data_IF_521492011713
#
_entry.id   IF_521492011713
#
_cell.length_a   1.000
_cell.length_b   1.000
_cell.length_c   1.000
_cell.angle_alpha   90.00
_cell.angle_beta   90.00
_cell.angle_gamma   90.00
#
_symmetry.space_group_name_H-M   'P 1'
#
loop_
_entity.id
_entity.type
_entity.pdbx_description
1 polymer ?
#
# COMPACT_ATOMS: atom_id res chain seq x y z
N UNK A 1 2.30 36.20 11.66
CA UNK A 1 3.36 35.39 11.09
C UNK A 1 2.86 35.78 9.50
N UNK A 2 3.65 36.02 8.64
CA UNK A 2 3.62 35.65 7.23
C UNK A 2 3.63 34.13 6.83
N UNK A 3 3.00 33.59 5.38
CA UNK A 3 3.61 32.62 5.31
C UNK A 3 4.85 32.30 5.01
N UNK A 4 5.85 32.65 4.70
CA UNK A 4 7.50 32.71 4.36
C UNK A 4 8.02 32.60 5.76
N UNK A 5 7.97 32.95 6.78
CA UNK A 5 7.95 32.84 8.46
C UNK A 5 7.41 31.36 8.49
N UNK A 6 5.94 31.66 8.76
CA UNK A 6 5.53 30.43 9.11
C UNK A 6 5.96 29.21 8.66
N UNK A 7 6.55 29.19 6.85
CA UNK A 7 7.18 27.83 6.43
C UNK A 7 8.42 27.65 6.87
N UNK A 8 9.28 28.36 7.50
CA UNK A 8 10.61 28.35 7.83
C UNK A 8 10.38 28.15 9.33
N UNK A 9 9.24 28.35 10.01
CA UNK A 9 9.12 27.85 11.71
C UNK A 9 8.70 26.48 11.99
N UNK A 10 7.90 25.89 10.95
CA UNK A 10 7.42 24.70 10.41
C UNK A 10 8.26 23.64 9.89
N UNK A 11 8.91 23.77 9.35
CA UNK A 11 9.87 23.84 7.88
C UNK A 11 8.69 22.55 6.80
N UNK A 12 7.33 23.42 6.80
CA UNK A 12 6.70 23.07 5.47
C UNK A 12 6.91 24.12 4.65
N UNK A 13 7.00 23.16 3.42
CA UNK A 13 6.66 24.43 1.76
C UNK A 13 5.43 25.27 2.10
N UNK A 14 5.50 26.50 2.06
CA UNK A 14 4.65 27.55 1.74
C UNK A 14 3.43 27.16 0.76
N UNK A 15 3.40 26.41 -0.10
CA UNK A 15 2.73 25.53 -1.13
C UNK A 15 1.71 24.55 -0.32
N UNK A 16 1.95 23.65 0.80
CA UNK A 16 1.71 22.43 1.49
C UNK A 16 1.27 23.65 2.65
N UNK A 17 1.32 24.48 3.52
CA UNK A 17 0.81 25.65 4.24
C UNK A 17 -0.36 25.95 3.52
N UNK A 18 -0.61 26.58 1.95
CA UNK A 18 -1.74 27.00 1.17
C UNK A 18 -2.57 25.74 1.27
N UNK A 19 -1.85 24.55 0.73
CA UNK A 19 -3.23 23.16 0.35
C UNK A 19 -3.73 23.18 1.96
N UNK A 20 -3.09 23.25 3.14
CA UNK A 20 -4.36 23.02 4.07
C UNK A 20 -5.10 24.16 4.85
N UNK A 21 -4.81 24.91 3.96
CA UNK A 21 -5.52 26.32 4.16
C UNK A 21 -7.07 26.33 3.65
N UNK A 22 -6.77 25.37 1.84
CA UNK A 22 -7.80 25.15 1.17
C UNK A 22 -8.16 24.33 0.90
N UNK A 23 -7.61 23.20 2.52
CA UNK A 23 -8.41 22.10 2.74
C UNK A 23 -9.31 22.26 4.24
N UNK A 24 -9.28 23.18 4.37
CA UNK A 24 -9.97 23.54 5.51
C UNK A 24 -9.41 23.21 6.96
N UNK A 25 -8.43 22.71 7.17
CA UNK A 25 -7.93 22.11 8.14
C UNK A 25 -6.82 23.44 8.82
N UNK A 26 -6.88 24.71 7.87
CA UNK A 26 -5.83 26.07 8.37
C UNK A 26 -7.18 27.33 8.57
N UNK A 27 -8.09 27.51 9.94
CA UNK A 27 -8.67 28.83 9.81
C UNK A 27 -7.67 30.02 9.67
N UNK A 28 -8.13 30.43 8.67
CA UNK A 28 -7.57 32.11 8.24
C UNK A 28 -8.25 32.92 8.83
N UNK A 29 -7.03 33.10 9.76
CA UNK A 29 -6.91 34.26 10.71
C UNK A 29 -6.95 35.77 10.06
N UNK A 30 -7.91 36.53 9.49
CA UNK A 30 -8.19 37.37 8.74
C UNK A 30 -6.93 38.06 7.49
N UNK A 31 -7.92 38.46 6.41
CA UNK A 31 -7.30 39.03 5.71
C UNK A 31 -7.33 41.13 6.31
N UNK A 32 -5.94 41.01 6.15
CA UNK A 32 -5.32 42.28 6.80
C UNK A 32 -5.61 43.84 5.61
N UNK A 33 -6.30 44.71 6.01
CA UNK A 33 -6.70 45.70 4.83
C UNK A 33 -5.90 45.41 3.52
N UNK A 34 -4.58 45.29 3.65
CA UNK A 34 -3.21 45.49 2.94
C UNK A 34 -3.19 44.18 1.84
N UNK A 35 -4.53 43.18 1.94
CA UNK A 35 -4.75 41.77 1.22
C UNK A 35 -3.57 41.04 1.52
N UNK A 36 -2.71 41.14 2.51
CA UNK A 36 -2.10 40.36 3.10
C UNK A 36 -2.68 38.87 4.28
N UNK A 37 -2.40 37.62 3.72
CA UNK A 37 -2.52 36.68 4.72
C UNK A 37 -1.79 36.53 6.32
N UNK A 38 -2.06 36.66 7.43
CA UNK A 38 -1.55 36.37 8.75
C UNK A 38 -1.80 35.69 9.10
N UNK A 39 -0.73 34.82 9.57
CA UNK A 39 -0.93 33.68 10.91
C UNK A 39 -0.89 33.98 12.00
N UNK A 40 -1.38 33.73 13.42
CA UNK A 40 -1.40 33.83 14.25
C UNK A 40 -0.81 32.25 14.90
N UNK A 41 0.12 32.37 16.27
CA UNK A 41 0.84 31.38 16.76
C UNK A 41 -0.21 29.79 17.06
N UNK A 42 -1.39 30.18 16.99
CA UNK A 42 -2.27 29.07 16.38
C UNK A 42 -1.91 28.36 15.83
N UNK A 43 -1.95 29.03 14.51
CA UNK A 43 -1.28 27.99 13.24
C UNK A 43 -0.28 27.07 13.24
N UNK A 44 0.81 27.92 13.72
CA UNK A 44 2.12 26.77 13.86
C UNK A 44 1.97 25.63 14.78
N UNK A 45 0.79 25.52 15.80
CA UNK A 45 0.77 24.52 16.96
C UNK A 45 -0.07 23.98 16.18
N UNK A 46 -1.22 24.36 14.95
CA UNK A 46 -1.95 23.23 14.35
C UNK A 46 -1.24 22.77 12.84
N UNK A 47 -0.52 23.74 13.05
CA UNK A 47 0.88 22.39 11.30
C UNK A 47 1.41 21.56 11.85
N UNK A 48 1.99 21.62 13.26
CA UNK A 48 2.90 20.80 13.88
C UNK A 48 1.82 19.37 14.00
N UNK A 49 0.29 19.68 14.50
CA UNK A 49 -0.34 18.89 15.17
C UNK A 49 -0.62 17.91 13.68
N UNK A 50 -0.71 18.75 12.69
CA UNK A 50 -1.18 18.09 11.08
C UNK A 50 -0.15 17.38 10.71
N UNK A 51 1.31 17.68 10.92
CA UNK A 51 2.43 17.37 10.14
C UNK A 51 2.78 15.80 11.18
N UNK A 52 2.29 16.16 12.16
CA UNK A 52 2.56 14.88 13.16
C UNK A 52 1.60 13.45 12.88
N UNK A 53 0.14 13.87 12.88
CA UNK A 53 -0.57 13.12 12.55
C UNK A 53 -0.43 12.51 11.09
N UNK A 54 0.08 13.10 10.38
CA UNK A 54 0.47 12.29 9.05
C UNK A 54 1.73 11.69 8.45
N UNK A 55 2.23 11.91 9.40
CA UNK A 55 3.70 10.93 10.27
C UNK A 55 3.55 9.74 10.72
N UNK A 56 2.20 9.63 11.39
CA UNK A 56 1.60 8.73 12.15
C UNK A 56 0.65 7.55 11.39
N UNK A 57 0.48 8.49 9.47
CA UNK A 57 -0.20 7.02 9.01
C UNK A 57 -1.85 8.20 8.73
N UNK A 58 -2.04 8.96 9.36
CA UNK A 58 -3.83 9.39 8.84
C UNK A 58 -3.72 10.02 7.66
N UNK A 59 -4.73 10.24 6.77
CA UNK A 59 -5.25 10.97 5.81
C UNK A 59 -5.66 12.13 6.52
N UNK A 60 -5.52 13.00 5.27
CA UNK A 60 -5.94 14.57 5.72
C UNK A 60 -8.03 14.76 6.22
N UNK A 61 -8.56 13.41 5.36
CA UNK A 61 -9.68 13.40 5.71
C UNK A 61 -9.70 13.23 7.46
N UNK A 62 -9.22 12.62 7.40
CA UNK A 62 -9.26 11.63 9.34
C UNK A 62 -9.10 12.62 9.72
N UNK A 63 -7.69 13.71 9.67
CA UNK A 63 -7.25 14.47 10.30
C UNK A 63 -8.59 15.62 10.47
N UNK A 64 -9.03 16.17 9.37
CA UNK A 64 -10.25 16.71 9.74
C UNK A 64 -11.58 16.62 10.73
N UNK A 65 -11.79 15.29 10.46
CA UNK A 65 -12.70 14.62 11.16
C UNK A 65 -12.36 14.67 13.16
N UNK A 66 -10.86 14.73 13.00
CA UNK A 66 -10.18 15.09 14.83
C UNK A 66 -10.14 15.80 15.34
N UNK A 67 -10.01 16.60 14.50
CA UNK A 67 -9.70 18.60 14.88
C UNK A 67 -10.94 18.93 14.92
N UNK A 68 -11.53 19.60 15.97
CA UNK A 68 -12.71 20.19 16.53
C UNK A 68 -13.11 21.41 15.89
N UNK A 69 -13.65 21.68 14.90
CA UNK A 69 -14.27 23.05 14.50
C UNK A 69 -14.72 23.46 15.59
N UNK A 70 -14.45 25.14 15.16
CA UNK A 70 -14.58 26.29 16.56
C UNK A 70 -15.63 26.58 16.67
N UNK A 71 -16.69 25.24 16.68
CA UNK A 71 -18.48 26.14 17.05
C UNK A 71 -18.33 23.94 17.82
N UNK A 72 -17.29 23.09 17.74
CA UNK A 72 -18.44 21.88 17.62
C UNK A 72 -17.69 20.94 18.73
N UNK A 73 -18.55 20.25 19.67
CA UNK A 73 -18.28 19.55 20.91
C UNK A 73 -17.67 18.84 20.66
N UNK A 74 -15.93 18.60 21.30
CA UNK A 74 -14.85 17.82 21.24
C UNK A 74 -15.38 16.15 21.15
N UNK A 75 -15.27 15.56 20.47
CA UNK A 75 -15.94 13.70 20.32
C UNK A 75 -14.63 13.83 21.31
N UNK A 76 -14.12 13.65 22.40
CA UNK A 76 -13.32 12.25 22.60
C UNK A 76 -13.45 11.29 22.55
N UNK A 77 -14.41 10.06 22.65
CA UNK A 77 -14.27 9.22 22.54
C UNK A 77 -14.14 8.57 21.18
N UNK A 78 -14.76 9.50 20.28
CA UNK A 78 -14.17 9.34 18.49
C UNK A 78 -13.00 9.39 18.35
N UNK A 79 -12.01 10.39 18.75
CA UNK A 79 -10.57 10.73 18.74
C UNK A 79 -10.08 9.30 18.91
N UNK A 80 -10.24 9.04 20.53
CA UNK A 80 -9.98 7.61 21.38
C UNK A 80 -9.68 6.42 20.31
N UNK A 81 -10.61 6.21 19.55
CA UNK A 81 -11.52 4.98 18.63
C UNK A 81 -9.99 5.16 17.84
N UNK A 82 -10.54 6.31 16.92
CA UNK A 82 -9.22 6.64 15.73
C UNK A 82 -8.10 6.60 15.76
N UNK A 83 -7.68 6.60 17.15
CA UNK A 83 -6.25 6.42 17.60
C UNK A 83 -5.91 5.25 17.84
N UNK A 84 -6.97 4.58 18.31
CA UNK A 84 -6.79 3.13 18.63
C UNK A 84 -6.60 1.92 17.53
N UNK A 85 -7.81 2.62 16.36
CA UNK A 85 -8.06 2.16 15.33
C UNK A 85 -6.08 2.02 14.20
N UNK A 86 -5.84 3.35 14.60
CA UNK A 86 -4.42 3.50 13.45
C UNK A 86 -3.53 2.28 14.50
N UNK A 87 -3.46 2.44 15.61
CA UNK A 87 -2.32 1.84 16.12
C UNK A 87 -2.37 0.32 15.77
N UNK A 88 -3.81 -0.42 15.75
CA UNK A 88 -4.11 -1.84 15.31
C UNK A 88 -3.63 -2.12 13.47
N UNK A 89 -3.93 -0.48 12.88
CA UNK A 89 -3.61 -0.68 11.53
C UNK A 89 -1.92 -0.93 11.57
N UNK A 90 -1.36 0.00 12.15
CA UNK A 90 0.08 -0.25 12.06
C UNK A 90 1.31 -1.66 12.64
N UNK A 91 0.42 -2.13 13.74
CA UNK A 91 1.07 -3.51 14.25
C UNK A 91 -0.02 -4.54 13.32
N UNK A 92 -0.76 -4.64 12.28
CA UNK A 92 -0.92 -5.28 11.19
C UNK A 92 0.19 -5.26 10.36
N UNK A 93 0.65 -4.13 10.03
CA UNK A 93 1.55 -3.59 9.24
C UNK A 93 3.04 -4.09 9.47
N UNK A 94 3.37 -3.87 10.86
CA UNK A 94 4.34 -4.26 11.22
C UNK A 94 4.43 -6.29 11.17
N UNK A 95 3.45 -6.94 11.47
CA UNK A 95 3.73 -8.23 11.62
C UNK A 95 3.75 -8.53 10.14
N UNK A 96 3.11 -7.84 8.98
CA UNK A 96 3.26 -8.48 7.60
C UNK A 96 4.70 -7.92 7.35
N UNK A 97 5.26 -6.74 7.72
CA UNK A 97 6.77 -6.46 7.41
C UNK A 97 7.72 -7.58 8.21
N UNK A 98 7.67 -7.87 9.44
CA UNK A 98 7.97 -9.05 9.81
C UNK A 98 8.18 -10.07 9.72
N UNK A 99 7.31 -10.42 8.99
CA UNK A 99 6.92 -11.88 8.09
C UNK A 99 7.68 -11.91 6.74
N UNK A 100 7.82 -11.11 5.78
CA UNK A 100 8.22 -10.68 4.79
C UNK A 100 9.98 -10.60 4.71
N UNK A 101 10.29 -9.54 5.87
CA UNK A 101 11.70 -9.64 6.62
C UNK A 101 11.95 -11.40 6.51
N UNK A 102 11.46 -11.89 7.25
CA UNK A 102 11.91 -13.40 7.84
C UNK A 102 11.90 -14.01 6.62
N UNK A 103 10.83 -14.16 5.92
CA UNK A 103 11.15 -15.11 4.44
C UNK A 103 12.40 -14.76 3.84
N UNK A 104 12.61 -13.50 3.37
CA UNK A 104 13.72 -12.71 2.65
C UNK A 104 15.44 -12.94 3.50
N UNK A 105 15.20 -13.44 4.59
CA UNK A 105 16.44 -14.03 5.91
C UNK A 105 16.68 -15.41 5.67
N UNK A 106 15.63 -16.72 5.21
CA UNK A 106 15.57 -17.35 4.93
C UNK A 106 16.01 -17.77 3.50
N UNK A 107 15.85 -17.00 2.61
CA UNK A 107 15.79 -16.85 1.59
C UNK A 107 17.53 -16.41 0.83
N UNK A 108 17.79 -15.79 1.56
CA UNK A 108 19.31 -15.66 1.59
C UNK A 108 20.27 -16.25 2.54
N UNK A 109 19.82 -17.18 3.03
CA UNK A 109 20.50 -18.62 3.87
C UNK A 109 20.28 -19.19 3.12
N UNK A 110 19.27 -19.71 2.20
CA UNK A 110 19.00 -21.14 1.82
C UNK A 110 20.46 -20.76 -0.12
N UNK A 111 19.97 -19.29 -0.45
CA UNK A 111 21.49 -19.18 -1.38
C UNK A 111 22.81 -19.12 -1.03
N UNK A 112 22.78 -18.69 0.37
CA UNK A 112 24.30 -19.02 1.22
C UNK A 112 25.11 -20.58 0.98
N UNK A 113 23.72 -21.46 1.04
CA UNK A 113 24.20 -22.62 0.94
C UNK A 113 24.13 -23.46 0.16
N UNK A 114 25.21 -23.02 -1.11
CA UNK A 114 24.98 -23.30 -2.34
C UNK A 114 25.90 -24.31 -2.64
N UNK A 115 25.27 -25.36 -3.25
CA UNK A 115 26.25 -26.95 -3.77
C UNK A 115 27.27 -26.66 -4.51
N UNK A 116 28.68 -26.87 -3.81
CA UNK A 116 30.07 -26.52 -4.40
C UNK A 116 30.28 -26.96 -5.79
N UNK A 117 29.80 -28.19 -5.85
CA UNK A 117 29.94 -28.73 -7.33
C UNK A 117 28.63 -28.56 -7.97
N UNK A 118 28.21 -27.48 -8.63
CA UNK A 118 27.16 -26.68 -9.32
C UNK A 118 27.79 -26.22 -10.95
N UNK A 119 27.21 -26.63 -11.82
CA UNK A 119 27.64 -25.99 -13.24
C UNK A 119 26.96 -24.13 -13.30
N UNK A 120 27.74 -23.37 -14.37
CA UNK A 120 27.18 -22.27 -14.36
C UNK A 120 26.20 -22.17 -14.99
N UNK A 121 25.88 -23.08 -15.45
CA UNK A 121 24.33 -22.71 -16.84
C UNK A 121 23.06 -23.16 -15.74
N UNK A 122 23.68 -24.22 -14.45
CA UNK A 122 22.40 -24.54 -13.61
C UNK A 122 22.07 -23.09 -12.74
N UNK A 123 22.73 -22.24 -12.32
CA UNK A 123 23.07 -21.04 -11.34
C UNK A 123 21.33 -20.21 -11.56
N UNK A 124 20.82 -20.00 -12.62
CA UNK A 124 19.55 -19.32 -12.94
C UNK A 124 18.30 -19.99 -12.06
N UNK A 125 18.61 -21.46 -12.92
CA UNK A 125 17.11 -21.87 -12.37
C UNK A 125 17.32 -22.43 -10.83
N UNK A 126 18.45 -22.49 -10.26
CA UNK A 126 18.51 -23.06 -8.92
C UNK A 126 18.25 -21.80 -8.50
N UNK A 127 18.46 -20.71 -8.38
CA UNK A 127 18.16 -19.64 -7.84
C UNK A 127 16.69 -19.18 -7.39
N UNK A 128 16.11 -19.52 -8.76
CA UNK A 128 14.81 -19.33 -9.43
C UNK A 128 13.82 -20.17 -8.24
N UNK A 129 14.43 -21.91 -8.30
CA UNK A 129 13.70 -22.36 -7.42
C UNK A 129 14.32 -21.86 -6.26
N UNK A 130 14.68 -21.87 -5.56
CA UNK A 130 14.97 -21.94 -4.21
C UNK A 130 14.48 -20.72 -3.49
N UNK A 131 14.17 -19.40 -4.54
CA UNK A 131 12.81 -18.56 -4.12
C UNK A 131 11.80 -18.62 -4.10
N UNK A 132 11.22 -20.03 -5.49
CA UNK A 132 9.90 -20.14 -5.31
C UNK A 132 10.11 -21.04 -3.89
N UNK A 133 10.87 -22.13 -3.71
CA UNK A 133 10.22 -23.08 -2.27
C UNK A 133 10.44 -21.67 -0.66
N UNK A 134 11.21 -20.70 -0.78
CA UNK A 134 11.45 -20.15 0.25
C UNK A 134 10.47 -18.74 0.15
N UNK A 135 9.77 -18.23 -0.34
CA UNK A 135 9.43 -17.01 -0.35
C UNK A 135 7.99 -16.91 -1.04
N UNK A 136 7.28 -18.72 -1.64
CA UNK A 136 5.97 -18.61 -2.02
C UNK A 136 5.30 -17.96 -0.48
N UNK A 137 4.18 -17.51 -0.53
CA UNK A 137 3.37 -17.57 0.68
C UNK A 137 2.77 -18.64 0.52
N UNK A 138 2.83 -18.75 2.36
CA UNK A 138 2.07 -19.64 2.78
C UNK A 138 0.25 -19.36 2.46
N UNK A 139 -0.20 -20.03 1.41
CA UNK A 139 -1.27 -19.84 0.77
C UNK A 139 -1.79 -21.16 0.52
N UNK A 140 -2.37 -22.23 1.10
CA UNK A 140 -3.37 -23.33 1.01
C UNK A 140 -2.62 -24.40 0.66
N UNK A 141 -3.31 -25.55 1.35
CA UNK A 141 -3.37 -26.84 0.85
C UNK A 141 -4.06 -27.30 -0.26
N UNK A 142 -3.50 -27.76 -1.84
CA UNK A 142 -4.34 -28.24 -2.47
C UNK A 142 -4.57 -29.59 -2.10
N UNK A 143 -5.39 -30.16 -1.71
CA UNK A 143 -5.66 -31.14 -1.78
C UNK A 143 -6.76 -31.40 -2.91
N UNK A 144 -5.71 -32.37 -3.68
CA UNK A 144 -6.79 -33.31 -4.61
C UNK A 144 -5.51 -34.42 -4.65
N UNK A 145 -6.25 -35.44 -4.11
CA UNK A 145 -5.60 -36.66 -4.07
C UNK A 145 -6.55 -37.45 -5.03
N UNK A 146 -6.19 -37.79 -6.15
CA UNK A 146 -6.45 -39.00 -6.70
C UNK A 146 -8.00 -38.93 -7.71
N UNK A 147 -7.55 -39.40 -9.41
CA UNK A 147 -8.49 -39.58 -10.10
C UNK A 147 -8.02 -40.27 -11.43
N UNK A 148 -7.48 -41.81 -11.45
CA UNK A 148 -7.85 -42.53 -12.58
C UNK A 148 -7.16 -42.49 -13.57
N UNK A 149 -6.90 -43.76 -13.47
CA UNK A 149 -6.23 -44.89 -14.96
C UNK A 149 -7.39 -44.63 -15.65
N UNK A 150 -7.08 -44.31 -17.37
CA UNK A 150 -7.67 -45.31 -18.30
C UNK A 150 -6.40 -45.01 -19.37
N UNK A 151 -5.93 -45.96 -19.78
CA UNK A 151 -5.86 -47.13 -20.63
C UNK A 151 -5.21 -47.43 -21.67
N UNK A 152 -4.60 -48.32 -22.27
CA UNK A 152 -3.53 -48.42 -23.35
C UNK A 152 -3.90 -48.76 -24.68
N UNK A 153 -4.33 -48.15 -25.74
CA UNK A 153 -5.21 -48.65 -26.56
C UNK A 153 -4.64 -48.16 -27.92
N UNK A 154 -4.51 -48.76 -28.83
CA UNK A 154 -4.38 -48.83 -30.44
C UNK A 154 -3.59 -48.09 -31.21
N UNK A 155 -2.77 -48.30 -31.68
CA UNK A 155 -2.40 -47.73 -33.25
C UNK A 155 -3.36 -47.85 -34.35
N UNK A 156 -3.54 -46.84 -34.93
CA UNK A 156 -4.09 -47.23 -36.49
C UNK A 156 -4.96 -46.08 -37.05
N UNK A 157 -4.57 -46.22 -38.17
CA UNK A 157 -5.15 -44.60 -38.67
C UNK A 157 -6.04 -45.10 -39.95
N UNK A 158 -7.23 -43.78 -40.15
CA UNK A 158 -7.03 -43.15 -41.88
C UNK A 158 -8.87 -42.54 -41.85
N UNK A 159 -8.74 -42.21 -42.94
CA UNK A 159 -9.50 -40.79 -44.01
C UNK A 159 -10.32 -39.97 -43.31
N UNK A 160 -10.16 -38.75 -43.80
CA UNK A 160 -10.95 -38.31 -44.81
C UNK A 160 -12.57 -38.15 -44.97
N UNK A 161 -13.32 -36.85 -44.68
CA UNK A 161 -14.21 -36.44 -45.48
C UNK A 161 -14.06 -35.11 -45.42
N UNK A 162 -14.86 -34.29 -46.53
CA UNK A 162 -14.83 -32.79 -47.13
C UNK A 162 -16.48 -32.42 -46.88
N UNK A 163 -16.62 -31.58 -45.99
CA UNK A 163 -17.96 -30.11 -46.49
C UNK A 163 -17.64 -29.05 -45.95
N UNK A 164 -17.05 -28.11 -46.45
CA UNK A 164 -17.75 -26.89 -47.15
C UNK A 164 -18.87 -25.77 -45.93
N UNK A 165 -18.49 -24.75 -46.05
CA UNK A 165 -18.94 -23.69 -46.19
C UNK A 165 -20.47 -23.39 -45.44
N UNK A 166 -20.05 -21.75 -44.61
CA UNK A 166 -21.32 -20.67 -44.61
C UNK A 166 -21.17 -20.03 -43.68
N UNK A 167 -20.85 -18.76 -43.20
CA UNK A 167 -20.79 -17.89 -43.35
C UNK A 167 -22.28 -16.94 -42.96
N UNK A 168 -22.13 -16.28 -42.17
CA UNK A 168 -23.32 -15.89 -40.92
C UNK A 168 -22.88 -14.48 -40.37
N UNK A 169 -23.13 -13.16 -41.06
CA UNK A 169 -22.51 -11.86 -40.87
C UNK A 169 -23.78 -11.18 -40.10
N UNK A 170 -23.74 -10.52 -39.07
CA UNK A 170 -24.56 -9.42 -38.95
C UNK A 170 -23.59 -9.01 -37.38
N UNK A 171 -23.51 -7.69 -37.54
CA UNK A 171 -23.38 -6.77 -36.18
C UNK A 171 -24.43 -5.35 -36.98
N UNK A 172 -24.58 -4.77 -36.17
CA UNK A 172 -24.26 -3.61 -35.32
C UNK A 172 -25.32 -3.81 -33.72
#
# INVERSE_FOLDING_TARGET
>A
MKIGELAKRTGLAASRIRFYEKSGLLSTVERRENGYRQYGPEALWMLEIIASAQSAGFSLDEIRSLLPDSQATWQHDALLESLQRKVAEIELLQQRLAHNKAQLIVAIESMKKRPEEMACADRPNWVLNQLRETVAPASHPSSSTDATAVDEAGRGPIASAKRRLSVGFRRP
#
